data_IF_067051661839
#
_entry.id   IF_067051661839
#
_cell.length_a   1.000
_cell.length_b   1.000
_cell.length_c   1.000
_cell.angle_alpha   90.00
_cell.angle_beta   90.00
_cell.angle_gamma   90.00
#
_symmetry.space_group_name_H-M   'P 1'
#
loop_
_entity.id
_entity.type
_entity.pdbx_description
1 polymer ?
#
# COMPACT_ATOMS: atom_id res chain seq x y z
N UNK A 1 9.67 -20.59 -10.55
CA UNK A 1 9.68 -20.18 -9.08
C UNK A 1 8.96 -20.23 -8.23
N UNK A 2 8.53 -21.19 -7.32
CA UNK A 2 7.22 -21.17 -6.41
C UNK A 2 8.22 -20.25 -5.59
N UNK A 3 6.89 -19.36 -5.14
CA UNK A 3 6.72 -18.78 -3.58
C UNK A 3 6.87 -18.43 -2.65
N UNK A 4 8.13 -19.18 -1.69
CA UNK A 4 8.25 -19.52 -0.38
C UNK A 4 7.04 -18.90 0.33
N UNK A 5 6.61 -19.61 1.70
CA UNK A 5 6.20 -19.38 3.09
C UNK A 5 5.80 -18.37 3.79
N UNK A 6 7.39 -17.84 3.39
CA UNK A 6 8.20 -17.06 4.47
C UNK A 6 7.69 -15.42 3.54
N UNK A 7 8.10 -15.69 2.38
CA UNK A 7 7.95 -14.35 1.50
C UNK A 7 6.13 -13.90 1.10
N UNK A 8 5.28 -15.30 1.47
CA UNK A 8 4.33 -14.66 1.29
C UNK A 8 3.93 -14.05 3.23
N UNK A 9 4.44 -14.54 4.30
CA UNK A 9 4.31 -13.91 5.39
C UNK A 9 4.37 -12.34 5.06
N UNK A 10 5.68 -12.54 4.46
CA UNK A 10 6.49 -10.99 4.12
C UNK A 10 5.40 -9.69 3.77
N UNK A 11 5.19 -10.43 2.48
CA UNK A 11 4.09 -9.80 1.79
C UNK A 11 3.02 -9.68 2.70
N UNK A 12 2.46 -10.43 3.19
CA UNK A 12 1.12 -10.39 3.95
C UNK A 12 1.35 -9.08 5.36
N UNK A 13 2.32 -9.03 6.18
CA UNK A 13 2.90 -8.02 6.94
C UNK A 13 3.07 -6.55 6.37
N UNK A 14 3.92 -6.00 5.14
CA UNK A 14 4.22 -5.12 5.05
C UNK A 14 2.80 -4.53 3.30
N UNK A 15 2.67 -5.38 2.92
CA UNK A 15 1.12 -4.73 2.37
C UNK A 15 0.25 -4.88 2.97
N UNK A 16 -0.36 -5.94 3.53
CA UNK A 16 -2.20 -5.65 4.60
C UNK A 16 -1.71 -5.11 5.82
N UNK A 17 -0.16 -4.96 6.51
CA UNK A 17 -0.05 -4.58 7.93
C UNK A 17 -0.87 -2.94 7.56
N UNK A 18 -0.26 -1.91 7.07
CA UNK A 18 -0.54 -0.52 6.81
C UNK A 18 -2.56 -0.97 6.65
N UNK A 19 -3.27 -1.58 6.11
CA UNK A 19 -4.27 -2.03 6.09
C UNK A 19 -5.10 -1.92 7.23
N UNK A 20 -4.34 -3.47 7.90
CA UNK A 20 -5.23 -4.22 8.95
C UNK A 20 -5.03 -3.41 10.04
N UNK A 21 -3.72 -2.70 10.46
CA UNK A 21 -3.07 -1.84 11.84
C UNK A 21 -4.31 -0.91 12.01
N UNK A 22 -5.37 0.27 11.25
CA UNK A 22 -5.92 1.04 11.26
C UNK A 22 -7.23 0.58 11.64
N UNK A 23 -7.47 -0.11 11.07
CA UNK A 23 -8.57 -0.98 10.72
C UNK A 23 -9.11 -1.53 12.33
N UNK A 24 -8.39 -2.46 12.81
CA UNK A 24 -8.11 -3.00 13.72
C UNK A 24 -8.35 -2.40 14.86
N UNK A 25 -7.80 -1.09 15.03
CA UNK A 25 -7.40 -0.09 15.88
C UNK A 25 -8.59 1.32 16.01
N UNK A 26 -9.70 0.92 15.02
CA UNK A 26 -10.85 1.30 14.34
C UNK A 26 -10.41 3.53 14.24
N UNK A 27 -9.09 2.98 13.59
CA UNK A 27 -9.17 4.68 13.35
C UNK A 27 -9.17 5.16 11.82
N UNK A 28 -10.19 5.28 11.76
CA UNK A 28 -11.36 5.30 10.27
C UNK A 28 -10.68 6.43 9.56
N UNK A 29 -9.83 7.56 9.84
CA UNK A 29 -9.41 8.29 8.75
C UNK A 29 -8.16 7.87 8.79
N UNK A 30 -6.90 7.30 9.28
CA UNK A 30 -5.80 6.63 9.06
C UNK A 30 -6.14 5.76 7.96
N UNK A 31 -7.34 4.85 8.26
CA UNK A 31 -7.87 3.86 7.56
C UNK A 31 -8.15 4.06 6.50
N UNK A 32 -9.19 5.05 6.28
CA UNK A 32 -9.39 5.98 4.90
C UNK A 32 -7.90 6.30 4.25
N UNK A 33 -7.36 6.94 4.71
CA UNK A 33 -5.84 7.44 3.77
C UNK A 33 -5.70 6.19 3.50
N UNK A 34 -4.87 5.08 4.04
CA UNK A 34 -4.74 3.88 3.60
C UNK A 34 -5.27 3.37 2.38
N UNK A 35 -6.76 3.24 2.46
CA UNK A 35 -7.51 2.45 1.56
C UNK A 35 -7.49 3.40 -0.29
N UNK A 36 -7.50 4.87 0.06
CA UNK A 36 -7.18 5.49 -0.86
C UNK A 36 -5.93 5.47 -1.07
N UNK A 37 -4.57 5.23 -0.58
CA UNK A 37 -3.48 4.86 -1.04
C UNK A 37 -3.29 3.97 -1.99
N UNK A 38 -4.13 2.33 -1.45
CA UNK A 38 -4.02 1.53 -2.28
C UNK A 38 -5.01 1.30 -3.66
N UNK A 39 -5.71 2.21 -3.90
CA UNK A 39 -7.05 2.54 -5.18
C UNK A 39 -5.57 3.48 -5.53
N UNK A 40 -4.93 4.73 -5.56
CA UNK A 40 -4.70 5.45 -6.39
C UNK A 40 -2.63 4.98 -7.13
N UNK A 41 -2.73 3.48 -5.68
CA UNK A 41 -1.20 2.71 -6.22
C UNK A 41 -1.86 1.68 -7.48
N UNK A 42 -3.11 0.96 -7.13
CA UNK A 42 -3.43 0.56 -8.58
C UNK A 42 -3.83 1.21 -9.64
N UNK A 43 -4.51 2.44 -9.85
CA UNK A 43 -4.73 3.24 -10.59
C UNK A 43 -3.49 3.45 -11.59
N UNK A 44 -2.19 3.78 -10.82
CA UNK A 44 -1.09 3.97 -11.26
C UNK A 44 -0.17 3.09 -11.89
N UNK A 45 -0.71 1.67 -11.24
CA UNK A 45 -0.28 0.21 -11.95
C UNK A 45 -1.40 -0.06 -13.42
N UNK A 46 -2.68 0.36 -13.65
CA UNK A 46 -3.48 0.35 -14.62
C UNK A 46 -2.85 1.69 -15.09
N UNK A 47 -2.55 2.46 -15.13
CA UNK A 47 -2.41 3.93 -15.98
C UNK A 47 -1.12 3.05 -16.26
N UNK A 48 0.60 2.21 -15.95
CA UNK A 48 1.69 2.09 -16.53
C UNK A 48 1.31 0.80 -17.10
N UNK A 49 0.65 -0.07 -16.67
CA UNK A 49 0.24 -1.26 -17.72
C UNK A 49 -0.66 -0.82 -19.22
N UNK A 50 -1.42 0.28 -19.01
CA UNK A 50 -1.85 1.04 -20.48
C UNK A 50 -1.12 1.80 -21.29
N UNK A 51 -0.04 2.07 -20.48
CA UNK A 51 1.27 3.17 -21.52
C UNK A 51 2.65 2.73 -21.68
N UNK A 52 2.81 1.51 -20.82
CA UNK A 52 4.23 1.46 -20.76
C UNK A 52 4.70 0.21 -21.57
N UNK A 53 5.88 -0.07 -21.81
CA UNK A 53 6.48 -1.14 -22.11
C UNK A 53 6.52 -2.65 -21.30
N UNK A 54 6.15 -4.04 -20.95
CA UNK A 54 5.88 -4.75 -20.52
C UNK A 54 7.06 -5.00 -19.18
N UNK A 55 8.33 -4.46 -19.90
CA UNK A 55 9.93 -4.86 -18.63
C UNK A 55 9.76 -3.25 -18.11
N UNK A 56 9.29 -2.04 -17.89
CA UNK A 56 9.27 -1.38 -17.05
C UNK A 56 8.14 -1.43 -15.83
N UNK A 57 6.57 -1.73 -16.74
CA UNK A 57 5.74 -2.36 -15.47
C UNK A 57 5.98 -3.16 -14.65
N UNK A 58 6.50 -4.28 -14.93
CA UNK A 58 6.48 -5.13 -14.25
C UNK A 58 7.73 -5.27 -12.86
N UNK A 59 8.85 -4.48 -13.29
CA UNK A 59 9.85 -4.74 -12.02
C UNK A 59 9.29 -3.14 -11.40
N UNK A 60 9.16 -2.18 -11.78
CA UNK A 60 8.93 -1.04 -11.32
C UNK A 60 7.98 -0.93 -10.39
N UNK A 61 6.85 -1.14 -11.04
CA UNK A 61 5.51 -1.03 -10.00
C UNK A 61 5.34 -2.20 -8.88
N UNK A 62 6.01 -3.20 -8.99
CA UNK A 62 6.12 -4.35 -8.38
C UNK A 62 6.94 -4.00 -6.61
N UNK A 63 8.42 -3.15 -7.03
CA UNK A 63 9.49 -2.82 -5.74
C UNK A 63 9.14 -1.02 -5.41
N UNK A 64 8.22 -0.48 -5.77
CA UNK A 64 7.93 0.66 -5.05
C UNK A 64 6.41 0.48 -4.14
N UNK A 65 5.45 -0.60 -4.32
CA UNK A 65 4.64 -0.94 -3.57
C UNK A 65 4.63 -0.85 -1.91
N UNK A 66 5.78 -1.37 -1.29
CA UNK A 66 6.01 -1.37 0.49
C UNK A 66 6.59 0.18 0.80
N UNK A 67 7.40 1.17 0.12
CA UNK A 67 8.03 2.16 0.30
C UNK A 67 6.64 3.14 0.24
N UNK A 68 6.09 3.23 -1.07
CA UNK A 68 4.71 4.05 -0.88
C UNK A 68 3.70 3.75 0.13
N UNK A 69 3.58 2.42 0.36
CA UNK A 69 2.69 1.97 1.73
C UNK A 69 3.06 2.69 3.00
N UNK A 70 4.48 2.90 3.30
CA UNK A 70 4.88 2.81 4.50
C UNK A 70 4.88 4.71 4.55
N UNK A 71 4.83 5.61 3.36
CA UNK A 71 4.87 6.98 3.35
C UNK A 71 3.34 7.17 3.67
N UNK A 72 2.31 6.13 2.95
CA UNK A 72 1.01 6.75 3.18
C UNK A 72 0.36 6.59 3.90
N UNK A 73 0.92 5.41 5.46
CA UNK A 73 0.69 5.31 6.16
C UNK A 73 1.12 5.63 7.31
N UNK A 74 2.15 6.96 7.46
CA UNK A 74 2.53 7.99 7.88
C UNK A 74 1.52 9.43 7.43
N UNK A 75 1.05 9.31 6.21
CA UNK A 75 0.24 10.30 6.28
C UNK A 75 -0.90 10.00 6.80
N UNK A 76 -1.39 8.60 6.71
CA UNK A 76 -3.29 8.33 7.74
C UNK A 76 -2.80 8.71 8.81
N UNK A 77 -1.26 8.35 9.81
CA UNK A 77 -1.29 8.59 11.13
C UNK A 77 -1.63 9.41 11.52
N UNK A 78 -1.00 10.76 10.62
CA UNK A 78 -0.91 12.13 10.87
C UNK A 78 -2.26 13.06 10.93
N UNK A 79 -2.44 12.32 9.43
CA UNK A 79 -4.12 13.19 9.61
C UNK A 79 -5.02 12.38 10.95
N UNK A 80 -5.13 11.53 11.00
CA UNK A 80 -5.90 10.35 12.46
C UNK A 80 -5.51 11.49 13.71
N UNK A 81 -4.35 11.63 13.95
CA UNK A 81 -4.02 12.50 15.21
C UNK A 81 -4.75 14.11 14.92
N UNK A 82 -5.06 14.31 13.85
CA UNK A 82 -5.54 15.84 13.68
C UNK A 82 -6.81 15.78 13.80
N UNK A 83 -7.52 14.98 13.45
CA UNK A 83 -9.14 14.71 13.63
C UNK A 83 -9.42 14.15 15.16
N UNK A 84 -8.67 13.65 15.30
CA UNK A 84 -8.97 13.02 17.25
C UNK A 84 -8.56 14.18 18.01
N UNK A 85 -7.70 15.26 17.65
CA UNK A 85 -7.78 16.69 18.32
C UNK A 85 -8.87 17.10 18.65
#
# INVERSE_FOLDING_TARGET
MSVSISQIIILLVFVGGPLFYPLLTRKWAWSLTVILGYLLYGLWGWFLHSTSDITEYGTGYGMFIVPYLIIITMIGAFIQRKTTK
#
